data_IF_030924019833
#
_entry.id   IF_030924019833
#
_cell.length_a   1.000
_cell.length_b   1.000
_cell.length_c   1.000
_cell.angle_alpha   90.00
_cell.angle_beta   90.00
_cell.angle_gamma   90.00
#
_symmetry.space_group_name_H-M   'P 1'
#
loop_
_entity.id
_entity.type
_entity.pdbx_description
1 polymer ?
#
# COMPACT_ATOMS: atom_id res chain seq x y z
N UNK A 1 -61.13 -38.00 -33.72
CA UNK A 1 -61.60 -39.78 -33.27
C UNK A 1 -60.84 -40.32 -32.77
N UNK A 2 -59.93 -40.65 -31.83
CA UNK A 2 -59.20 -42.07 -31.13
C UNK A 2 -58.97 -41.88 -29.87
N UNK A 3 -59.88 -41.89 -28.68
CA UNK A 3 -59.20 -42.20 -27.21
C UNK A 3 -58.43 -43.20 -27.04
N UNK A 4 -57.65 -43.01 -26.38
CA UNK A 4 -56.70 -43.78 -26.23
C UNK A 4 -56.48 -44.02 -24.93
N UNK A 5 -57.02 -44.13 -23.77
CA UNK A 5 -56.85 -45.27 -22.27
C UNK A 5 -55.74 -45.53 -21.63
N UNK A 6 -55.95 -45.38 -20.66
CA UNK A 6 -55.02 -45.25 -19.50
C UNK A 6 -54.47 -46.28 -18.72
N UNK A 7 -53.65 -46.60 -19.00
CA UNK A 7 -53.19 -47.97 -17.79
C UNK A 7 -51.96 -47.10 -16.33
N UNK A 8 -52.62 -47.76 -15.11
CA UNK A 8 -52.05 -47.46 -14.17
C UNK A 8 -50.74 -47.92 -13.88
N UNK A 9 -50.21 -47.05 -13.15
CA UNK A 9 -48.72 -47.17 -12.61
C UNK A 9 -48.85 -47.69 -11.37
N UNK A 10 -48.49 -49.08 -11.16
CA UNK A 10 -48.51 -49.30 -9.49
C UNK A 10 -47.08 -48.85 -8.64
N UNK A 11 -47.81 -48.24 -7.96
CA UNK A 11 -46.52 -47.93 -6.37
C UNK A 11 -45.79 -48.65 -5.76
N UNK A 12 -44.84 -48.87 -6.00
CA UNK A 12 -44.03 -50.56 -5.42
C UNK A 12 -43.55 -49.20 -3.99
N UNK A 13 -44.10 -50.15 -3.48
CA UNK A 13 -43.77 -49.40 -1.42
C UNK A 13 -42.73 -49.74 -0.91
N UNK A 14 -42.17 -48.56 -0.13
CA UNK A 14 -41.26 -48.76 0.86
C UNK A 14 -39.51 -49.14 0.07
N UNK A 15 -38.63 -47.97 -0.58
CA UNK A 15 -37.31 -47.81 -0.33
C UNK A 15 -37.11 -47.17 0.91
N UNK A 16 -36.76 -48.06 2.28
CA UNK A 16 -36.23 -47.20 2.99
C UNK A 16 -34.90 -46.83 3.08
N UNK A 17 -34.77 -45.57 2.85
CA UNK A 17 -33.65 -44.74 2.84
C UNK A 17 -33.02 -44.50 4.10
N UNK A 18 -31.91 -45.62 4.15
CA UNK A 18 -31.03 -45.37 5.73
C UNK A 18 -30.26 -44.32 5.63
N UNK A 19 -30.65 -43.17 6.05
CA UNK A 19 -30.15 -41.90 6.38
C UNK A 19 -28.34 -42.01 7.78
N UNK A 20 -28.04 -42.25 6.89
CA UNK A 20 -26.72 -42.58 7.49
C UNK A 20 -26.20 -41.09 8.28
N UNK A 21 -26.54 -40.98 9.43
CA UNK A 21 -26.39 -39.52 10.25
C UNK A 21 -25.07 -39.26 10.80
N UNK A 22 -24.30 -38.58 9.98
CA UNK A 22 -23.01 -38.25 9.95
C UNK A 22 -22.32 -38.25 11.49
N UNK A 23 -21.78 -38.98 11.64
CA UNK A 23 -21.27 -38.94 13.50
C UNK A 23 -21.07 -37.34 13.61
N UNK A 24 -21.03 -37.03 14.38
CA UNK A 24 -20.96 -35.47 14.66
C UNK A 24 -19.97 -35.87 16.19
N UNK A 25 -18.73 -36.06 15.77
CA UNK A 25 -17.55 -36.14 16.83
C UNK A 25 -18.27 -34.98 17.75
N UNK A 26 -18.07 -34.96 18.69
CA UNK A 26 -18.26 -33.74 19.63
C UNK A 26 -17.11 -33.23 20.06
N UNK A 27 -17.28 -32.06 19.23
CA UNK A 27 -16.54 -30.66 19.65
C UNK A 27 -16.03 -31.06 20.55
N UNK A 28 -14.31 -30.81 21.14
CA UNK A 28 -14.52 -30.82 21.70
C UNK A 28 -14.06 -29.23 22.30
N UNK A 29 -13.97 -29.04 23.97
CA UNK A 29 -14.09 -27.69 24.63
C UNK A 29 -12.99 -26.72 23.43
N UNK A 30 -11.77 -27.59 23.72
CA UNK A 30 -10.34 -27.16 23.13
C UNK A 30 -10.89 -26.82 21.35
N UNK A 31 -11.49 -27.17 20.71
CA UNK A 31 -11.35 -26.69 19.54
C UNK A 31 -12.25 -25.67 19.22
N UNK A 32 -13.52 -25.24 20.06
CA UNK A 32 -14.12 -24.00 20.15
C UNK A 32 -13.63 -22.71 20.12
N UNK A 33 -12.19 -22.82 21.16
CA UNK A 33 -10.92 -21.77 21.48
C UNK A 33 -10.58 -21.55 20.18
N UNK A 34 -9.80 -22.59 19.70
CA UNK A 34 -9.18 -22.59 18.51
C UNK A 34 -9.48 -22.03 17.33
N UNK A 35 -10.69 -22.41 17.08
CA UNK A 35 -12.01 -21.89 15.72
C UNK A 35 -12.14 -20.44 16.72
N UNK A 36 -12.63 -19.82 17.22
CA UNK A 36 -12.93 -18.29 17.69
C UNK A 36 -11.48 -17.81 17.58
N UNK A 37 -10.08 -17.86 18.09
CA UNK A 37 -8.83 -17.23 17.90
C UNK A 37 -8.63 -17.05 16.34
N UNK A 38 -8.65 -18.14 15.07
CA UNK A 38 -8.13 -17.78 14.47
C UNK A 38 -9.56 -17.16 13.39
N UNK A 39 -10.63 -16.94 13.56
CA UNK A 39 -11.56 -16.18 13.29
C UNK A 39 -11.62 -14.53 13.50
N UNK A 40 -10.87 -14.26 15.00
CA UNK A 40 -10.61 -13.30 15.10
C UNK A 40 -9.11 -12.85 14.64
N UNK A 41 -8.16 -13.54 13.93
CA UNK A 41 -7.66 -12.90 13.62
C UNK A 41 -7.63 -12.79 12.18
N UNK A 42 -8.79 -13.50 11.76
CA UNK A 42 -9.07 -13.13 9.93
C UNK A 42 -9.62 -12.08 9.92
N UNK A 43 -10.46 -11.69 10.76
CA UNK A 43 -11.46 -10.67 11.12
C UNK A 43 -10.20 -9.23 11.13
N UNK A 44 -9.76 -9.77 11.86
CA UNK A 44 -8.74 -8.16 12.22
C UNK A 44 -7.91 -7.89 10.79
N UNK A 45 -7.03 -9.12 10.36
CA UNK A 45 -6.73 -8.87 8.81
C UNK A 45 -7.74 -8.00 8.01
N UNK A 46 -8.29 -8.16 7.50
CA UNK A 46 -9.89 -7.61 7.27
C UNK A 46 -10.09 -6.36 7.36
N UNK A 47 -9.62 -6.18 8.55
CA UNK A 47 -9.92 -5.24 8.75
C UNK A 47 -8.37 -3.71 8.69
N UNK A 48 -7.60 -4.27 8.77
CA UNK A 48 -6.54 -3.98 8.82
C UNK A 48 -5.97 -3.51 7.11
N UNK A 49 -6.39 -4.58 5.82
CA UNK A 49 -6.41 -4.46 5.05
C UNK A 49 -7.36 -3.30 4.27
N UNK A 50 -8.74 -3.47 4.98
CA UNK A 50 -9.84 -2.20 4.43
C UNK A 50 -9.03 -0.82 4.23
N UNK A 51 -8.55 -0.99 6.10
CA UNK A 51 -7.98 0.46 6.44
C UNK A 51 -7.14 1.08 5.66
N UNK A 52 -5.92 0.09 5.24
CA UNK A 52 -4.80 0.53 4.22
C UNK A 52 -5.66 1.05 3.09
N UNK A 53 -6.50 0.20 2.49
CA UNK A 53 -7.34 0.70 1.29
C UNK A 53 -8.09 1.93 1.39
N UNK A 54 -8.58 2.38 2.62
CA UNK A 54 -9.26 3.93 2.46
C UNK A 54 -8.54 5.63 2.70
N UNK A 55 -6.86 5.25 3.07
CA UNK A 55 -5.93 6.26 3.22
C UNK A 55 -5.52 6.33 1.83
N UNK A 56 -6.08 7.76 1.40
CA UNK A 56 -5.80 8.14 0.12
C UNK A 56 -4.02 8.47 0.01
N UNK A 57 -3.72 9.45 1.30
CA UNK A 57 -2.43 9.81 0.87
C UNK A 57 -1.44 8.69 0.88
N UNK A 58 -1.02 7.71 1.58
CA UNK A 58 -0.37 6.51 1.52
C UNK A 58 -0.49 5.93 -0.01
N UNK A 59 -1.61 5.58 -0.27
CA UNK A 59 -1.95 5.17 -1.57
C UNK A 59 -1.51 6.03 -3.27
N UNK A 60 -1.37 7.22 -2.63
CA UNK A 60 -0.98 8.33 -3.58
C UNK A 60 0.30 8.57 -4.46
N UNK A 61 1.14 8.22 -2.67
CA UNK A 61 3.04 8.26 -2.82
C UNK A 61 3.20 7.23 -3.38
N UNK A 62 2.19 5.71 -2.72
CA UNK A 62 3.08 4.50 -3.66
C UNK A 62 2.69 4.28 -5.42
N UNK A 63 1.55 5.26 -5.83
CA UNK A 63 1.26 4.89 -7.17
C UNK A 63 1.94 6.07 -7.50
N UNK A 64 2.79 7.59 -6.98
CA UNK A 64 3.71 8.24 -7.84
C UNK A 64 4.91 7.52 -8.02
N UNK A 65 5.22 6.92 -6.94
CA UNK A 65 6.04 6.00 -6.73
C UNK A 65 6.84 4.53 -7.88
N UNK A 66 5.25 4.20 -7.93
CA UNK A 66 5.69 2.91 -9.47
C UNK A 66 5.08 3.43 -10.13
N UNK A 67 4.83 5.04 -10.57
CA UNK A 67 5.07 5.83 -11.93
C UNK A 67 6.30 5.67 -12.29
N UNK A 68 7.25 6.64 -11.16
CA UNK A 68 8.43 6.11 -10.95
C UNK A 68 9.07 5.77 -12.35
N UNK A 69 9.10 4.24 -11.40
CA UNK A 69 9.78 3.15 -11.94
C UNK A 69 9.84 2.89 -12.99
N UNK A 70 9.06 2.96 -14.12
CA UNK A 70 9.47 2.58 -15.61
C UNK A 70 8.97 1.30 -16.14
N UNK A 71 8.51 0.60 -15.21
CA UNK A 71 8.73 -0.74 -15.53
C UNK A 71 7.18 -1.08 -16.23
N UNK A 72 6.35 -0.26 -15.99
CA UNK A 72 4.87 -0.40 -16.92
C UNK A 72 4.75 -0.53 -17.75
N UNK A 73 4.03 -1.39 -18.54
CA UNK A 73 2.88 -1.36 -19.96
C UNK A 73 2.34 -0.12 -19.98
N UNK A 74 1.95 0.29 -21.19
CA UNK A 74 1.40 1.32 -21.51
C UNK A 74 -0.05 1.43 -20.81
N UNK A 75 -0.63 -0.12 -21.18
CA UNK A 75 -2.12 0.12 -20.36
C UNK A 75 -2.24 0.24 -18.78
N UNK A 76 -1.00 -0.57 -18.07
CA UNK A 76 -0.67 -0.60 -16.64
C UNK A 76 -0.86 1.03 -16.43
N UNK A 77 0.15 2.08 -16.98
CA UNK A 77 0.51 2.80 -16.76
C UNK A 77 -0.60 3.73 -17.20
N UNK A 78 -1.20 4.02 -18.20
CA UNK A 78 -2.88 4.26 -18.56
C UNK A 78 -3.51 3.95 -17.07
N UNK A 79 -3.53 2.92 -16.40
CA UNK A 79 -4.75 2.57 -15.46
C UNK A 79 -4.18 3.51 -14.45
N UNK A 80 -2.69 3.27 -14.41
CA UNK A 80 -2.71 3.87 -12.51
C UNK A 80 -2.48 5.17 -12.41
N UNK A 81 -2.13 5.90 -13.93
CA UNK A 81 -2.70 7.46 -13.85
C UNK A 81 -4.12 7.43 -13.69
N UNK A 82 -4.81 7.20 -13.87
CA UNK A 82 -6.36 7.43 -14.38
C UNK A 82 -6.97 6.85 -12.16
N UNK A 83 -6.60 5.81 -12.26
CA UNK A 83 -6.66 5.74 -10.82
C UNK A 83 -6.36 6.58 -9.65
N UNK A 84 -4.86 7.38 -9.77
CA UNK A 84 -4.26 8.67 -9.14
C UNK A 84 -5.01 9.75 -9.10
N UNK A 85 -5.21 9.75 -10.68
CA UNK A 85 -6.31 11.23 -10.99
C UNK A 85 -7.73 11.09 -9.77
N UNK A 86 -7.70 9.96 -9.40
CA UNK A 86 -9.22 9.76 -8.91
C UNK A 86 -8.89 9.93 -7.40
N UNK A 87 -8.17 9.21 -7.24
CA UNK A 87 -7.80 9.23 -5.57
C UNK A 87 -6.96 10.72 -5.41
N UNK A 88 -6.28 11.29 -6.13
CA UNK A 88 -5.99 12.77 -6.15
C UNK A 88 -7.36 13.83 -6.15
N UNK A 89 -8.43 13.66 -6.54
CA UNK A 89 -9.63 14.39 -6.97
C UNK A 89 -10.66 13.82 -5.49
N UNK A 90 -10.01 12.74 -5.12
CA UNK A 90 -11.13 12.15 -3.63
C UNK A 90 -10.60 12.90 -2.77
N UNK A 91 -9.62 13.24 -2.23
CA UNK A 91 -8.90 14.32 -1.34
C UNK A 91 -9.78 15.51 -1.08
N UNK A 92 -10.28 16.19 -1.79
CA UNK A 92 -10.47 17.55 -2.25
C UNK A 92 -9.53 18.63 -1.93
N UNK A 93 -8.45 18.05 -1.92
CA UNK A 93 -7.62 19.29 -1.81
C UNK A 93 -7.07 19.58 -3.04
N UNK A 94 -6.94 21.11 -3.20
CA UNK A 94 -6.50 22.00 -4.43
C UNK A 94 -4.92 21.39 -4.56
N UNK A 95 -4.10 21.83 -3.48
CA UNK A 95 -2.59 21.38 -3.28
C UNK A 95 -2.35 20.14 -4.19
N UNK A 96 -2.94 19.12 -3.64
CA UNK A 96 -2.52 17.96 -4.40
C UNK A 96 -3.06 18.07 -5.59
N UNK A 97 -4.34 18.42 -5.88
CA UNK A 97 -5.25 18.01 -7.40
C UNK A 97 -3.52 18.71 -8.54
N UNK A 98 -3.39 20.12 -8.43
CA UNK A 98 -2.52 20.61 -8.71
C UNK A 98 -1.32 20.09 -8.84
N UNK A 99 -0.62 19.45 -7.87
CA UNK A 99 0.81 18.56 -7.95
C UNK A 99 0.26 17.40 -8.79
N UNK A 100 -0.69 16.72 -8.53
CA UNK A 100 -1.32 16.15 -9.55
C UNK A 100 -0.86 16.63 -11.23
N UNK A 101 -1.65 17.33 -11.08
CA UNK A 101 -2.05 17.92 -12.78
C UNK A 101 -0.16 17.94 -13.36
N UNK A 102 0.36 18.43 -12.34
CA UNK A 102 2.11 18.77 -13.14
C UNK A 102 2.61 17.63 -13.27
N UNK A 103 2.53 16.78 -12.50
CA UNK A 103 2.93 15.51 -12.50
C UNK A 103 3.00 14.37 -13.56
N UNK A 104 1.10 14.68 -13.55
CA UNK A 104 0.47 13.59 -14.33
C UNK A 104 0.88 14.06 -16.29
N UNK A 105 1.30 15.18 -16.24
CA UNK A 105 1.73 16.03 -18.07
C UNK A 105 2.90 15.53 -18.37
N UNK A 106 3.83 15.53 -17.48
CA UNK A 106 5.03 14.61 -17.88
C UNK A 106 5.39 13.60 -17.46
N UNK A 107 4.60 12.33 -16.77
CA UNK A 107 4.75 11.14 -16.57
C UNK A 107 5.01 10.25 -18.06
N UNK A 108 3.87 10.44 -18.75
CA UNK A 108 4.09 9.99 -20.01
C UNK A 108 5.75 10.07 -21.33
N UNK A 109 6.38 11.05 -21.07
CA UNK A 109 7.00 11.06 -21.45
C UNK A 109 8.97 11.56 -20.71
N UNK A 110 8.92 10.95 -19.63
CA UNK A 110 9.83 11.00 -18.75
C UNK A 110 9.84 12.20 -17.73
N UNK A 111 9.48 11.99 -16.28
CA UNK A 111 9.40 13.24 -15.23
C UNK A 111 10.70 13.71 -14.23
N UNK A 112 11.00 14.72 -14.67
CA UNK A 112 12.05 15.05 -13.56
C UNK A 112 11.75 14.42 -12.06
N UNK A 113 12.63 13.91 -11.05
CA UNK A 113 12.26 13.41 -10.30
C UNK A 113 12.00 14.20 -8.84
N UNK A 114 12.62 15.79 -9.46
CA UNK A 114 11.78 17.18 -8.06
C UNK A 114 10.33 16.86 -8.62
N UNK A 115 9.60 16.87 -9.24
CA UNK A 115 8.03 16.29 -9.13
C UNK A 115 7.29 15.24 -8.53
N UNK A 116 8.38 14.10 -8.64
CA UNK A 116 7.67 13.23 -7.73
C UNK A 116 7.91 13.82 -6.29
N UNK A 117 9.05 14.09 -6.15
CA UNK A 117 9.33 14.69 -4.82
C UNK A 117 8.48 15.70 -3.99
N UNK A 118 8.15 16.91 -5.14
CA UNK A 118 6.86 17.73 -5.06
C UNK A 118 5.77 17.35 -4.83
N UNK A 119 5.14 15.96 -5.55
CA UNK A 119 4.30 15.40 -4.92
C UNK A 119 3.96 14.78 -3.51
N UNK A 120 5.21 14.36 -3.66
CA UNK A 120 5.23 13.13 -2.46
C UNK A 120 4.78 14.25 -1.10
N UNK A 121 5.96 15.26 -1.07
CA UNK A 121 5.71 16.82 -0.14
C UNK A 121 4.27 16.89 0.13
N UNK A 122 3.77 17.02 -0.79
CA UNK A 122 2.53 18.08 -0.90
C UNK A 122 1.23 17.16 -0.19
N UNK A 123 1.16 15.66 -0.97
CA UNK A 123 0.72 14.34 0.01
C UNK A 123 1.11 14.39 1.30
N UNK A 124 1.82 14.42 1.38
CA UNK A 124 2.54 14.41 2.98
C UNK A 124 2.13 15.46 3.88
N UNK A 125 1.92 16.65 3.41
CA UNK A 125 1.79 17.68 4.27
C UNK A 125 0.29 17.85 4.34
N UNK A 126 -0.58 17.02 3.29
CA UNK A 126 -2.27 17.37 3.61
C UNK A 126 -3.18 16.04 3.67
N UNK A 127 -2.30 15.32 3.78
CA UNK A 127 -3.16 13.81 4.19
C UNK A 127 -2.74 13.18 5.20
N UNK A 128 -3.58 12.16 5.73
CA UNK A 128 -2.58 11.67 6.70
C UNK A 128 -1.63 9.95 6.31
N UNK A 129 -0.58 10.50 6.26
CA UNK A 129 0.67 9.64 5.72
C UNK A 129 1.58 9.36 7.09
N UNK A 130 1.37 8.00 7.64
CA UNK A 130 2.20 7.58 8.60
C UNK A 130 3.38 7.84 8.07
N UNK A 131 4.57 7.80 9.22
CA UNK A 131 5.64 8.37 9.67
C UNK A 131 6.32 9.39 8.33
N UNK A 132 4.99 10.79 8.13
CA UNK A 132 5.12 11.92 7.43
C UNK A 132 6.45 12.59 7.72
N UNK A 133 6.31 12.97 8.75
CA UNK A 133 7.95 13.62 9.42
C UNK A 133 9.10 12.53 9.05
N UNK A 134 9.58 11.68 9.05
CA UNK A 134 10.39 10.76 8.26
C UNK A 134 10.30 10.86 7.02
N UNK A 135 9.41 11.00 6.37
CA UNK A 135 9.30 11.14 5.07
C UNK A 135 9.90 12.69 4.15
N UNK A 136 9.41 13.21 4.99
CA UNK A 136 9.59 15.09 4.70
C UNK A 136 11.25 15.38 5.54
N UNK A 137 11.84 14.84 6.43
CA UNK A 137 13.35 14.78 6.18
C UNK A 137 14.40 14.06 5.37
N UNK A 138 13.37 13.00 5.45
CA UNK A 138 14.37 12.45 4.12
C UNK A 138 14.08 13.23 2.86
N UNK A 139 13.31 13.53 2.28
CA UNK A 139 13.56 14.32 1.13
C UNK A 139 14.21 15.73 1.64
N UNK A 140 14.15 16.15 2.63
CA UNK A 140 15.05 17.78 2.77
C UNK A 140 16.40 17.15 2.72
N UNK A 141 16.80 15.93 3.35
CA UNK A 141 18.23 15.26 3.84
C UNK A 141 18.84 15.23 2.11
N UNK A 142 17.82 14.60 1.52
CA UNK A 142 18.34 14.59 -0.15
C UNK A 142 18.52 16.11 -0.59
N UNK A 143 17.54 17.13 -0.67
CA UNK A 143 17.78 18.49 -1.11
C UNK A 143 18.97 19.40 -0.60
N UNK A 144 19.58 18.65 0.72
CA UNK A 144 20.37 19.61 1.32
C UNK A 144 21.66 18.97 1.26
N UNK A 145 21.73 17.53 0.78
CA UNK A 145 23.25 16.59 0.71
C UNK A 145 24.05 17.19 0.73
N UNK A 146 24.63 17.66 -0.94
CA UNK A 146 25.70 18.64 -1.41
C UNK A 146 25.38 19.78 -1.55
N UNK A 147 24.93 20.40 -0.25
CA UNK A 147 24.41 22.25 -0.62
C UNK A 147 25.52 22.51 1.23
N UNK A 148 26.30 22.99 0.40
CA UNK A 148 27.29 23.51 1.59
C UNK A 148 27.04 24.77 2.47
N UNK A 149 25.99 25.59 1.94
CA UNK A 149 25.38 26.76 2.89
C UNK A 149 24.34 26.28 3.71
N UNK A 150 23.75 25.50 2.96
CA UNK A 150 22.48 24.39 4.32
C UNK A 150 23.26 23.45 5.02
N UNK A 151 24.33 23.36 5.54
CA UNK A 151 24.94 22.50 6.34
C UNK A 151 24.10 22.07 7.93
N UNK A 152 23.44 23.17 8.23
CA UNK A 152 23.11 22.48 9.27
C UNK A 152 21.29 22.29 9.22
N UNK A 153 20.58 22.82 8.42
CA UNK A 153 19.48 21.91 7.75
C UNK A 153 19.55 20.53 7.51
N UNK A 154 20.97 20.03 6.76
CA UNK A 154 20.97 19.25 6.22
C UNK A 154 21.51 17.83 7.41
N UNK A 155 22.20 18.48 8.44
CA UNK A 155 22.78 18.18 9.65
C UNK A 155 21.82 17.63 10.45
N UNK A 156 20.31 18.23 10.75
CA UNK A 156 19.55 18.39 11.49
C UNK A 156 18.54 17.08 10.90
N UNK A 157 18.26 17.39 9.58
CA UNK A 157 17.36 16.57 8.87
C UNK A 157 17.71 15.30 9.06
N UNK A 158 19.30 14.81 8.91
CA UNK A 158 20.18 13.93 8.74
C UNK A 158 19.85 12.93 9.85
N UNK A 159 19.53 13.69 10.98
CA UNK A 159 19.94 13.39 12.29
C UNK A 159 18.35 12.94 13.02
N UNK A 160 17.43 13.77 12.44
CA UNK A 160 15.91 13.57 12.64
C UNK A 160 15.91 11.84 12.01
N UNK A 161 16.38 11.85 10.86
CA UNK A 161 16.12 10.60 9.47
C UNK A 161 17.06 9.43 10.58
N UNK A 162 17.65 9.51 11.19
CA UNK A 162 18.85 8.25 11.46
C UNK A 162 17.83 7.97 13.25
N UNK A 163 17.69 9.06 13.47
CA UNK A 163 16.88 8.60 15.27
C UNK A 163 15.60 8.07 14.56
N UNK A 164 14.24 8.31 13.80
CA UNK A 164 13.42 7.66 13.25
C UNK A 164 13.80 6.20 13.05
N UNK A 165 14.78 6.09 12.16
CA UNK A 165 14.42 5.02 11.49
C UNK A 165 15.33 3.91 12.55
N UNK A 166 16.16 4.22 13.89
CA UNK A 166 16.36 3.60 14.63
C UNK A 166 15.09 3.11 15.48
N UNK A 167 14.31 3.69 15.73
CA UNK A 167 13.23 3.73 16.74
C UNK A 167 12.41 2.84 15.66
N UNK A 168 12.03 3.29 14.91
CA UNK A 168 10.74 2.04 13.85
C UNK A 168 11.41 1.01 14.06
N UNK A 169 12.77 0.43 13.87
CA UNK A 169 13.73 -1.09 13.87
C UNK A 169 13.07 -1.82 13.04
N UNK A 170 12.43 -1.10 11.89
CA UNK A 170 12.17 -2.08 10.96
C UNK A 170 13.43 -2.48 9.58
N UNK A 171 13.61 -3.71 9.08
CA UNK A 171 14.96 -4.19 9.00
C UNK A 171 14.76 -3.47 6.91
N UNK A 172 13.57 -3.50 6.67
CA UNK A 172 13.26 -2.62 5.13
C UNK A 172 13.35 -1.45 5.38
N UNK A 173 13.51 -0.69 6.25
CA UNK A 173 13.66 0.62 6.45
C UNK A 173 15.05 0.91 6.43
N UNK A 174 15.93 0.44 7.92
CA UNK A 174 17.08 0.24 8.30
C UNK A 174 17.82 -0.09 7.01
N UNK A 175 17.48 -1.12 6.08
CA UNK A 175 18.25 -1.39 5.29
C UNK A 175 18.48 -0.23 4.18
N UNK A 176 17.06 -0.29 3.74
CA UNK A 176 17.10 1.11 2.62
C UNK A 176 18.16 2.45 3.17
N UNK A 177 18.10 2.63 4.60
CA UNK A 177 18.73 4.19 4.58
C UNK A 177 20.30 3.89 4.76
N UNK A 178 20.97 2.19 5.42
CA UNK A 178 22.64 2.27 5.15
C UNK A 178 22.59 2.37 3.35
N UNK A 179 21.98 1.54 2.73
CA UNK A 179 22.44 1.77 1.35
C UNK A 179 22.66 4.12 1.19
N UNK A 180 21.48 4.69 1.53
CA UNK A 180 21.60 5.84 0.97
C UNK A 180 22.65 6.52 1.88
N UNK A 181 23.09 6.11 3.42
CA UNK A 181 24.65 6.65 3.98
C UNK A 181 25.71 5.96 3.20
N UNK A 182 25.23 4.96 2.96
CA UNK A 182 26.65 4.03 2.25
C UNK A 182 27.05 5.14 0.68
N UNK A 183 25.81 5.72 0.14
CA UNK A 183 25.67 6.35 -1.02
C UNK A 183 26.38 7.46 -0.90
N UNK A 184 26.65 8.03 0.04
CA UNK A 184 26.89 9.58 0.67
C UNK A 184 26.67 10.12 -0.73
N UNK A 185 25.46 10.55 -1.21
CA UNK A 185 25.34 11.75 -2.46
C UNK A 185 26.45 11.50 -3.18
N UNK A 186 27.08 10.73 -3.90
CA UNK A 186 27.77 9.89 -4.79
C UNK A 186 27.69 9.60 -5.93
N UNK A 187 26.24 8.46 -5.69
CA UNK A 187 26.13 7.28 -6.89
C UNK A 187 25.08 8.11 -7.49
N UNK A 188 25.09 7.64 -8.90
CA UNK A 188 24.21 7.90 -9.96
C UNK A 188 22.98 7.74 -9.67
N UNK A 189 22.49 6.88 -8.72
CA UNK A 189 21.17 5.89 -8.31
C UNK A 189 20.72 6.45 -6.69
N UNK A 190 21.08 7.54 -6.46
CA UNK A 190 20.39 8.23 -5.06
C UNK A 190 19.31 8.61 -5.02
N UNK A 191 18.83 8.87 -6.46
CA UNK A 191 17.53 9.43 -5.86
C UNK A 191 15.78 8.08 -5.76
N UNK A 192 16.54 6.90 -6.88
CA UNK A 192 16.39 5.41 -6.97
C UNK A 192 16.65 5.47 -5.13
N UNK A 193 17.52 5.40 -4.73
CA UNK A 193 17.67 5.03 -2.76
C UNK A 193 16.48 5.60 -2.55
N UNK A 194 16.31 7.06 -2.77
CA UNK A 194 15.49 7.92 -1.81
C UNK A 194 13.67 7.85 -1.80
N UNK A 195 13.80 7.40 -3.24
CA UNK A 195 12.06 6.24 -3.61
C UNK A 195 12.44 5.22 -3.02
N UNK A 196 13.17 4.27 -2.92
CA UNK A 196 12.74 2.76 -2.01
C UNK A 196 12.71 3.04 -1.06
N UNK A 197 13.56 3.60 -0.46
CA UNK A 197 13.22 4.30 0.93
C UNK A 197 12.35 4.93 1.33
N UNK A 198 11.74 6.00 0.89
CA UNK A 198 10.06 6.25 0.91
C UNK A 198 9.39 5.23 0.97
N UNK A 199 9.31 4.38 -0.01
CA UNK A 199 8.48 3.12 -0.14
C UNK A 199 8.52 2.27 0.92
N UNK A 200 9.48 2.30 1.38
CA UNK A 200 9.80 1.17 2.69
C UNK A 200 9.29 1.92 4.01
N UNK A 201 9.43 3.18 4.28
CA UNK A 201 8.40 3.77 5.10
C UNK A 201 6.87 4.03 5.07
N UNK A 202 6.61 4.30 3.93
CA UNK A 202 5.10 3.95 3.79
C UNK A 202 4.49 2.55 3.93
N UNK A 203 5.16 1.52 3.44
CA UNK A 203 4.52 0.33 3.26
C UNK A 203 4.60 -0.16 5.36
N UNK A 204 5.56 0.25 6.19
CA UNK A 204 5.79 -0.39 6.83
C UNK A 204 4.93 0.80 8.36
N UNK A 205 4.33 1.78 7.85
CA UNK A 205 3.24 2.63 8.89
C UNK A 205 2.05 2.02 7.66
N UNK A 206 2.20 1.01 7.40
CA UNK A 206 0.55 0.60 7.13
C UNK A 206 0.40 -0.81 7.36
N UNK A 207 1.10 -1.34 8.65
CA UNK A 207 1.36 -2.84 9.41
C UNK A 207 0.97 -2.72 10.89
N UNK A 208 1.45 -0.96 11.23
CA UNK A 208 1.20 -1.17 12.39
C UNK A 208 -0.24 -0.17 13.31
N UNK A 209 -1.45 -0.03 12.48
CA UNK A 209 -2.47 0.10 12.99
C UNK A 209 -3.26 -0.93 12.80
#
# INVERSE_FOLDING_TARGET
MQSTSLNPFKRNPHAHLEIHKPGWKKWTEKSEVQFAIVVLVLIGAVFAFRYVLTNEGPQLILNALILHGGKLDVIKRSTLITQTDELARKTGDRKIINEWKTLSACVPNDCPDSNYFNFIITVTENENVPNSDLILNLIRTYKYWNSPDDILDFSKALTEVNSKVDELGSRPVTKAWAEIVKCNGQCSTINDLYFDMIKAVVLEGSVEE
#
